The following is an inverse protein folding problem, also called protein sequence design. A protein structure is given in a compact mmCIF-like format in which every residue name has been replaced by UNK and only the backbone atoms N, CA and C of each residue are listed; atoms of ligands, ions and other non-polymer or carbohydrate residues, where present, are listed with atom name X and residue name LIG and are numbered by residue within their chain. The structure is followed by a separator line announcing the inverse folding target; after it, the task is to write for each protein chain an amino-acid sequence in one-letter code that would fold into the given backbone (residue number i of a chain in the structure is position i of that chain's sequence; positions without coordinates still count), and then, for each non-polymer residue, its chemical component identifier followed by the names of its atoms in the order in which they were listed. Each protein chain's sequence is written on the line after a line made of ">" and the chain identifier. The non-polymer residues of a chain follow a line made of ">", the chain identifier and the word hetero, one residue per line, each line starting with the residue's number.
data_IF_325035400196
#
_entry.id   IF_325035400196
#
_cell.length_a   1.000
_cell.length_b   1.000
_cell.length_c   1.000
_cell.angle_alpha   90.00
_cell.angle_beta   90.00
_cell.angle_gamma   90.00
#
_symmetry.space_group_name_H-M   'P 1'
#
loop_
_entity.id
_entity.type
_entity.pdbx_description
1 polymer ?
#
# COMPACT_ATOMS: atom_id res chain seq x y z
N UNK A 1 -4.77 -1.45 34.86
CA UNK A 1 -5.12 -0.33 33.47
C UNK A 1 -4.98 -1.06 32.37
N UNK A 2 -5.84 -0.96 31.66
CA UNK A 2 -6.05 -1.30 30.04
C UNK A 2 -5.03 -0.86 29.14
N UNK A 3 -4.85 -1.39 27.77
CA UNK A 3 -3.41 -0.87 27.16
C UNK A 3 -5.07 0.13 26.20
N UNK A 4 -5.02 0.87 25.73
CA UNK A 4 -5.30 1.50 25.12
C UNK A 4 -5.26 1.90 23.22
N UNK A 5 -4.44 0.96 23.02
CA UNK A 5 -3.64 0.84 21.35
C UNK A 5 -4.73 0.00 20.76
N UNK A 6 -5.19 0.41 19.48
CA UNK A 6 -5.85 -0.42 18.72
C UNK A 6 -4.66 -1.86 18.51
N UNK A 7 -4.54 -2.66 19.16
CA UNK A 7 -3.47 -4.04 18.59
C UNK A 7 -4.07 -5.22 19.26
N UNK A 8 -3.63 -6.48 18.50
CA UNK A 8 -4.48 -7.43 19.01
C UNK A 8 -3.93 -7.93 20.31
N UNK A 9 -4.81 -8.75 20.91
CA UNK A 9 -4.29 -9.13 22.44
C UNK A 9 -2.91 -9.59 22.82
N UNK A 10 -2.32 -10.31 21.41
CA UNK A 10 -1.31 -10.60 21.78
C UNK A 10 -0.01 -9.75 22.01
N UNK A 11 0.08 -8.51 21.39
CA UNK A 11 0.55 -7.28 21.66
C UNK A 11 0.52 -6.27 22.38
N UNK A 12 -0.96 -6.08 23.25
CA UNK A 12 -0.71 -5.66 24.84
C UNK A 12 -0.02 -5.63 25.49
N UNK A 13 0.09 -4.19 26.26
CA UNK A 13 1.70 -3.99 27.13
C UNK A 13 3.07 -3.89 26.41
N UNK A 14 3.37 -4.58 24.80
CA UNK A 14 4.19 -4.56 24.48
C UNK A 14 4.74 -3.52 23.96
N UNK A 15 6.01 -3.39 24.24
CA UNK A 15 6.53 -1.84 23.38
C UNK A 15 6.42 -1.67 22.35
N UNK A 16 6.11 -0.25 21.46
CA UNK A 16 6.15 -0.36 20.06
C UNK A 16 7.29 -0.61 19.49
N UNK A 17 8.79 -0.24 19.50
CA UNK A 17 9.92 -1.20 18.71
C UNK A 17 9.71 -2.68 18.90
N UNK A 18 9.21 -3.24 20.01
CA UNK A 18 8.96 -4.71 20.01
C UNK A 18 8.00 -5.40 19.14
N UNK A 19 7.18 -4.78 19.21
CA UNK A 19 6.14 -5.09 18.07
C UNK A 19 6.10 -4.98 16.89
N UNK A 20 6.94 -4.13 16.53
CA UNK A 20 7.38 -3.55 15.04
C UNK A 20 8.77 -4.66 15.00
N UNK A 21 9.81 -4.84 15.73
CA UNK A 21 10.83 -6.10 15.51
C UNK A 21 10.12 -7.45 15.07
N UNK A 22 9.24 -7.78 15.94
CA UNK A 22 8.66 -8.56 15.33
C UNK A 22 7.78 -9.47 14.31
N UNK A 23 6.82 -7.92 14.82
CA UNK A 23 6.19 -8.04 12.52
C UNK A 23 7.21 -8.28 11.49
N UNK A 24 8.41 -7.06 11.86
CA UNK A 24 9.65 -7.56 10.51
C UNK A 24 10.22 -8.85 10.29
N UNK A 25 9.86 -9.71 11.44
CA UNK A 25 10.46 -10.97 11.14
C UNK A 25 9.31 -11.45 10.06
N UNK A 26 7.72 -11.16 10.06
CA UNK A 26 6.71 -12.13 9.73
C UNK A 26 6.37 -11.67 8.07
N UNK A 27 7.00 -10.37 7.70
CA UNK A 27 6.58 -9.78 6.49
C UNK A 27 6.40 -10.53 5.21
N UNK A 28 5.67 -10.39 4.29
CA UNK A 28 5.51 -11.08 3.18
C UNK A 28 6.47 -9.87 2.42
N UNK A 29 6.33 -10.66 1.03
CA UNK A 29 7.50 -10.39 0.09
C UNK A 29 6.71 -9.55 -0.63
N UNK A 30 5.84 -8.74 0.00
CA UNK A 30 5.33 -7.59 -1.47
C UNK A 30 5.60 -6.16 -0.20
N UNK A 31 5.56 -5.34 -0.74
CA UNK A 31 5.53 -4.07 -0.42
C UNK A 31 4.28 -2.88 -1.47
N UNK A 32 3.95 -1.54 -0.74
CA UNK A 32 3.35 -1.19 -1.35
C UNK A 32 3.73 0.19 -1.03
N UNK A 33 2.94 0.95 -2.50
CA UNK A 33 3.82 2.44 -2.80
C UNK A 33 2.25 3.15 -3.03
N UNK A 34 2.11 4.23 -2.59
CA UNK A 34 1.17 5.59 -2.58
C UNK A 34 1.52 6.56 -3.36
N UNK A 35 0.96 7.53 -4.20
CA UNK A 35 0.96 8.70 -4.18
C UNK A 35 -0.09 9.71 -3.37
N UNK A 36 1.05 10.34 -3.08
CA UNK A 36 0.56 12.02 -1.99
C UNK A 36 0.58 13.07 -2.59
N UNK A 37 0.55 12.68 -3.92
CA UNK A 37 1.06 14.58 -4.39
C UNK A 37 -0.52 15.68 -3.76
N UNK A 38 -0.87 15.20 -3.38
CA UNK A 38 -2.36 16.41 -3.04
C UNK A 38 -2.89 15.30 -1.80
N UNK A 39 -3.34 16.12 -0.99
CA UNK A 39 -3.80 15.91 0.71
C UNK A 39 -4.65 14.47 -0.06
N UNK A 40 -4.55 13.10 0.31
CA UNK A 40 -5.31 11.85 0.40
C UNK A 40 -6.13 11.71 1.71
N UNK A 41 -6.88 11.33 2.26
CA UNK A 41 -7.56 10.93 3.44
C UNK A 41 -7.03 9.17 3.39
N UNK A 42 -6.83 8.61 1.98
CA UNK A 42 -6.49 7.11 2.13
C UNK A 42 -5.71 6.65 2.17
N UNK A 43 -4.34 7.44 2.61
CA UNK A 43 -3.02 7.43 2.95
C UNK A 43 -3.18 5.82 3.94
N UNK A 44 -4.08 6.69 4.96
CA UNK A 44 -3.97 6.32 6.62
C UNK A 44 -4.91 4.91 6.07
N UNK A 45 -5.57 4.29 5.74
CA UNK A 45 -6.24 3.42 5.07
C UNK A 45 -5.29 2.53 4.68
N UNK A 46 -4.35 2.84 3.70
CA UNK A 46 -3.41 1.67 2.79
C UNK A 46 -2.33 1.45 3.77
N UNK A 47 -1.92 2.18 4.72
CA UNK A 47 -1.30 2.12 5.64
C UNK A 47 -1.58 1.06 6.66
N UNK A 48 -2.59 1.37 7.20
CA UNK A 48 -3.54 0.00 8.01
C UNK A 48 -3.51 -1.27 7.32
N UNK A 49 -4.64 -1.37 5.81
CA UNK A 49 -3.98 -2.50 5.33
C UNK A 49 -2.83 -3.00 5.38
N UNK A 50 -1.85 -2.32 4.75
CA UNK A 50 -0.19 -2.88 4.99
C UNK A 50 -0.30 -3.41 6.01
N UNK A 51 -0.80 -2.88 6.99
CA UNK A 51 -0.43 -3.49 8.15
C UNK A 51 -0.72 -4.63 8.66
N UNK A 52 -2.35 -5.07 8.38
CA UNK A 52 -3.15 -6.00 8.17
C UNK A 52 -2.61 -7.02 7.37
N UNK A 53 -1.95 -6.88 6.20
CA UNK A 53 -1.22 -8.02 5.38
C UNK A 53 0.07 -7.76 5.13
N UNK A 54 0.89 -7.41 6.64
CA UNK A 54 2.14 -7.38 6.66
C UNK A 54 3.09 -7.55 5.70
N UNK A 55 2.39 -5.89 4.69
CA UNK A 55 3.41 -6.00 3.58
C UNK A 55 5.05 -5.57 4.22
N UNK A 56 6.16 -5.80 3.43
CA UNK A 56 7.22 -5.42 3.72
C UNK A 56 7.91 -4.31 4.30
N UNK A 57 7.10 -3.06 3.65
CA UNK A 57 7.40 -1.34 3.24
C UNK A 57 5.97 -0.38 2.84
N UNK A 58 5.80 0.59 2.96
CA UNK A 58 5.07 1.61 2.54
C UNK A 58 5.74 2.50 2.40
N UNK A 59 5.74 2.86 0.66
CA UNK A 59 6.40 3.78 0.06
C UNK A 59 5.51 5.11 -0.19
N UNK A 60 5.64 6.26 -0.10
CA UNK A 60 4.87 7.50 0.23
C UNK A 60 5.19 8.12 -0.83
N UNK A 61 4.94 8.16 -1.81
CA UNK A 61 5.22 9.30 -3.30
C UNK A 61 4.82 10.44 -2.85
N UNK A 62 5.10 12.03 -2.87
CA UNK A 62 4.89 13.25 -2.76
C UNK A 62 4.99 13.55 -1.16
N UNK A 63 4.01 14.18 -0.70
CA UNK A 63 4.21 14.78 0.56
C UNK A 63 4.60 14.01 1.56
N UNK A 64 5.40 14.05 3.19
CA UNK A 64 5.22 13.47 4.11
C UNK A 64 4.12 13.44 4.71
N UNK A 65 3.53 14.36 5.04
CA UNK A 65 2.27 14.58 5.97
C UNK A 65 0.97 13.71 5.18
N UNK A 66 0.47 13.27 6.21
CA UNK A 66 -0.84 12.69 5.34
C UNK A 66 -1.76 12.49 6.75
N UNK A 67 -2.86 12.19 7.04
CA UNK A 67 -3.62 12.07 7.86
C UNK A 67 -3.50 10.92 9.00
N UNK A 68 -3.51 10.97 9.88
CA UNK A 68 -2.35 9.65 10.31
C UNK A 68 -4.72 8.86 11.04
N UNK A 69 -4.84 9.75 11.14
CA UNK A 69 -6.35 8.91 12.04
C UNK A 69 -6.37 7.92 10.97
N UNK A 70 -6.47 8.16 9.85
CA UNK A 70 -6.85 6.67 9.09
C UNK A 70 -6.35 5.45 9.27
N UNK A 71 -4.86 5.39 10.37
CA UNK A 71 -4.25 4.75 10.70
C UNK A 71 -4.48 3.76 11.31
N UNK A 72 -5.11 4.37 12.19
CA UNK A 72 -5.92 3.81 13.88
C UNK A 72 -4.70 3.34 14.77
N UNK A 73 -3.07 3.93 14.53
CA UNK A 73 -1.76 3.51 15.05
C UNK A 73 -1.27 3.11 14.05
N UNK A 74 -2.00 1.92 13.60
CA UNK A 74 -0.53 1.39 12.31
C UNK A 74 0.58 2.12 11.34
N UNK A 75 0.61 3.26 11.22
CA UNK A 75 1.84 3.74 11.16
C UNK A 75 2.79 3.95 12.32
N UNK A 76 3.12 3.53 13.21
CA UNK A 76 3.81 3.15 14.32
C UNK A 76 4.46 1.66 14.00
N UNK A 77 4.25 1.10 13.22
CA UNK A 77 4.19 -0.37 13.42
C UNK A 77 4.95 -0.59 11.94
N UNK A 78 4.75 0.24 11.19
CA UNK A 78 5.35 0.04 9.33
C UNK A 78 6.31 0.88 9.32
N UNK A 79 6.82 -0.03 8.26
CA UNK A 79 8.15 0.32 7.81
C UNK A 79 7.92 1.54 6.71
N UNK A 80 7.62 3.03 6.99
CA UNK A 80 7.41 3.73 5.93
C UNK A 80 8.55 4.34 5.67
N UNK A 81 8.60 4.84 3.82
CA UNK A 81 9.60 5.32 3.12
C UNK A 81 8.87 5.81 2.64
N UNK A 82 9.07 7.65 2.80
CA UNK A 82 8.88 8.58 2.03
C UNK A 82 9.79 8.85 0.54
N UNK A 83 9.54 8.69 -0.64
CA UNK A 83 9.99 9.15 -1.89
C UNK A 83 9.63 10.26 -2.01
N UNK A 84 10.10 11.61 -2.94
CA UNK A 84 10.03 12.93 -3.01
C UNK A 84 10.34 13.06 -4.97
N UNK A 85 11.42 12.56 -5.09
CA UNK A 85 11.78 12.96 -6.50
C UNK A 85 11.37 11.65 -7.09
N UNK A 86 11.47 11.94 -8.52
CA UNK A 86 11.46 10.91 -9.72
C UNK A 86 12.26 9.63 -9.43
N UNK A 87 13.41 10.23 -9.97
CA UNK A 87 14.78 9.48 -9.59
C UNK A 87 15.09 8.47 -8.41
N UNK A 88 13.86 8.42 -7.09
CA UNK A 88 14.02 7.55 -6.11
C UNK A 88 12.71 6.44 -6.31
N UNK A 89 12.24 6.81 -7.79
CA UNK A 89 11.40 6.11 -8.13
C UNK A 89 11.67 4.88 -9.02
N UNK A 90 13.08 4.17 -8.21
CA UNK A 90 13.72 2.96 -8.79
C UNK A 90 13.77 1.40 -7.74
N UNK A 91 13.14 0.54 -8.15
CA UNK A 91 13.21 -0.37 -7.70
C UNK A 91 13.68 -2.16 -8.42
N UNK A 92 14.73 -1.74 -8.93
CA UNK A 92 15.35 -2.92 -10.08
C UNK A 92 15.01 -4.80 -9.51
N UNK A 93 15.27 -4.55 -8.19
CA UNK A 93 14.94 -6.08 -7.66
C UNK A 93 13.80 -6.44 -7.59
N UNK A 94 12.78 -5.77 -7.77
CA UNK A 94 11.13 -5.96 -7.44
C UNK A 94 10.55 -5.79 -8.58
N UNK A 95 9.20 -6.67 -8.52
CA UNK A 95 8.59 -6.86 -10.05
C UNK A 95 7.09 -5.57 -9.53
N UNK A 96 7.17 -4.59 -10.07
CA UNK A 96 6.60 -3.38 -9.91
C UNK A 96 5.04 -3.44 -10.68
N UNK A 97 3.28 -3.48 -10.11
CA UNK A 97 2.45 -3.55 -10.76
C UNK A 97 1.74 -2.63 -10.22
N UNK A 98 1.15 -1.39 -11.31
CA UNK A 98 -0.07 -0.67 -11.19
C UNK A 98 -1.24 -1.31 -11.02
N UNK A 99 -2.29 -0.82 -10.10
CA UNK A 99 -2.88 -1.00 -9.70
C UNK A 99 -4.09 0.24 -9.66
N UNK A 100 -4.46 -0.16 -11.76
CA UNK A 100 -5.59 0.99 -12.09
C UNK A 100 -6.09 0.73 -13.33
N UNK A 101 -7.54 1.04 -13.52
CA UNK A 101 -8.81 0.49 -14.34
C UNK A 101 -8.40 1.06 -15.84
N UNK A 102 -7.04 0.51 -16.46
CA UNK A 102 -6.43 0.97 -18.06
C UNK A 102 -6.89 -0.10 -18.90
N UNK A 103 -6.62 0.29 -19.87
CA UNK A 103 -7.17 -0.79 -21.14
C UNK A 103 -6.43 -1.94 -21.48
N UNK A 104 -5.06 -1.53 -20.61
CA UNK A 104 -4.13 -2.92 -20.98
C UNK A 104 -3.75 -3.63 -19.60
N UNK A 105 -4.47 -3.39 -18.43
CA UNK A 105 -4.89 -3.92 -17.24
C UNK A 105 -5.35 -5.37 -17.21
N UNK A 106 -4.79 -6.25 -16.22
CA UNK A 106 -5.23 -7.67 -16.68
C UNK A 106 -6.13 -7.77 -14.75
N UNK A 107 -7.39 -8.58 -15.14
CA UNK A 107 -8.26 -8.60 -14.26
C UNK A 107 -7.46 -9.59 -12.92
N UNK A 108 -7.79 -9.31 -11.90
CA UNK A 108 -7.19 -9.53 -10.92
C UNK A 108 -7.38 -10.86 -10.20
N UNK A 109 -8.71 -11.02 -10.52
CA UNK A 109 -9.38 -12.82 -10.25
C UNK A 109 -8.43 -13.59 -11.07
N UNK A 110 -7.67 -13.58 -12.51
CA UNK A 110 -7.21 -14.48 -12.86
C UNK A 110 -5.54 -13.73 -13.12
N UNK A 111 -5.01 -13.00 -12.56
CA UNK A 111 -3.71 -12.15 -12.47
C UNK A 111 -2.87 -13.26 -11.89
N UNK A 112 -1.75 -14.15 -12.51
CA UNK A 112 -0.72 -14.98 -11.85
C UNK A 112 -0.03 -14.29 -10.78
N UNK A 113 0.00 -13.90 -10.35
CA UNK A 113 1.24 -13.50 -8.97
C UNK A 113 3.00 -14.40 -9.30
N UNK A 114 3.70 -12.96 -9.25
CA UNK A 114 4.87 -13.69 -9.50
C UNK A 114 5.18 -14.26 -8.08
N UNK A 115 5.87 -15.61 -7.81
CA UNK A 115 5.97 -15.98 -7.14
C UNK A 115 7.70 -15.76 -6.74
N UNK A 116 8.71 -15.78 -7.23
CA UNK A 116 10.09 -15.71 -6.42
C UNK A 116 10.74 -14.04 -6.61
N UNK A 117 9.60 -12.99 -6.96
CA UNK A 117 10.01 -11.38 -6.44
C UNK A 117 9.52 -11.24 -5.68
N UNK A 118 10.38 -9.49 -5.22
CA UNK A 118 9.68 -8.63 -4.31
C UNK A 118 8.37 -8.07 -5.33
N UNK A 119 7.40 -8.35 -4.57
CA UNK A 119 6.21 -6.82 -5.74
C UNK A 119 6.13 -5.70 -4.94
N UNK A 120 5.85 -5.27 -5.51
CA UNK A 120 5.38 -3.14 -5.18
C UNK A 120 4.05 -3.23 -6.26
N UNK A 121 3.14 -3.18 -5.25
CA UNK A 121 1.47 -2.93 -5.54
C UNK A 121 1.89 -0.90 -5.61
N UNK A 122 1.04 -0.42 -6.68
CA UNK A 122 1.20 1.06 -6.98
C UNK A 122 -0.36 1.37 -7.03
N UNK A 123 -0.58 2.67 -6.39
CA UNK A 123 -2.14 2.97 -6.20
C UNK A 123 -1.53 4.20 -5.94
N UNK A 124 -2.85 4.92 -7.24
CA UNK A 124 -2.69 6.37 -7.39
C UNK A 124 -3.64 6.78 -6.62
N UNK A 125 -3.31 8.09 -6.64
CA UNK A 125 -4.96 8.98 -5.63
C UNK A 125 -5.98 8.57 -6.37
N UNK A 126 -7.15 8.86 -5.79
CA UNK A 126 -8.77 8.63 -5.91
C UNK A 126 -9.62 9.71 -7.51
N UNK A 127 -8.74 10.40 -7.09
CA UNK A 127 -9.03 11.67 -8.45
C UNK A 127 -8.84 11.27 -10.03
N UNK A 128 -7.16 10.92 -9.41
CA UNK A 128 -6.35 11.19 -11.20
C UNK A 128 -5.92 9.33 -11.66
N UNK A 129 -6.20 9.09 -10.35
CA UNK A 129 -5.55 7.49 -10.99
C UNK A 129 -4.00 7.64 -10.92
N UNK A 130 -3.11 6.57 -11.83
CA UNK A 130 -1.76 6.81 -11.45
C UNK A 130 -1.55 7.74 -12.74
N UNK A 131 -0.29 8.53 -12.08
CA UNK A 131 0.50 9.16 -13.01
C UNK A 131 1.10 8.53 -13.86
N UNK A 132 1.47 9.65 -15.01
CA UNK A 132 2.91 8.82 -16.38
C UNK A 132 4.04 8.52 -15.40
N UNK A 133 4.14 9.40 -14.12
CA UNK A 133 6.03 8.91 -13.64
C UNK A 133 5.27 7.39 -13.23
N UNK A 134 4.23 7.02 -12.53
CA UNK A 134 4.36 5.70 -11.61
C UNK A 134 3.83 5.00 -12.95
N UNK A 135 3.04 5.27 -13.88
CA UNK A 135 2.99 4.09 -14.85
C UNK A 135 4.19 3.73 -15.12
N UNK A 136 5.19 4.77 -15.77
CA UNK A 136 6.39 4.53 -16.22
C UNK A 136 7.35 3.51 -15.68
N UNK A 137 7.30 3.15 -14.48
CA UNK A 137 7.88 2.57 -13.23
C UNK A 137 7.17 0.91 -13.39
N UNK A 138 5.69 0.82 -13.59
CA UNK A 138 5.23 -0.22 -13.74
C UNK A 138 5.41 -1.33 -14.38
N UNK A 139 5.58 -2.87 -14.77
CA UNK A 139 6.03 -3.63 -15.55
C UNK A 139 4.34 -4.23 -16.24
N UNK A 140 3.69 -4.12 -15.14
CA UNK A 140 2.53 -4.55 -15.60
C UNK A 140 1.42 -3.85 -14.65
N UNK A 141 -0.04 -4.01 -15.34
CA UNK A 141 -1.31 -3.28 -14.39
C UNK A 141 -2.17 -4.43 -13.88
N UNK A 142 -2.85 -4.20 -13.09
CA UNK A 142 -4.15 -4.63 -12.64
C UNK A 142 -5.39 -3.99 -12.31
N UNK A 143 -6.61 -4.72 -12.42
CA UNK A 143 -7.80 -3.78 -12.45
C UNK A 143 -9.02 -4.83 -11.22
N UNK A 144 -9.63 -4.06 -10.52
CA UNK A 144 -10.48 -5.07 -9.80
C UNK A 144 -11.85 -5.00 -10.48
N UNK A 145 -12.44 -5.76 -11.08
CA UNK A 145 -13.30 -5.62 -11.95
C UNK A 145 -14.74 -5.12 -11.57
N UNK A 146 -15.36 -4.39 -11.81
CA UNK A 146 -16.47 -3.73 -11.16
C UNK A 146 -17.69 -3.79 -12.35
N UNK A 147 -19.03 -4.12 -11.81
CA UNK A 147 -20.58 -4.76 -12.13
C UNK A 147 -21.39 -3.08 -12.12
N UNK A 148 -21.04 -2.45 -11.63
CA UNK A 148 -21.71 -1.08 -11.24
C UNK A 148 -21.43 0.04 -12.05
N UNK A 149 -22.13 1.21 -11.83
CA UNK A 149 -22.42 2.67 -12.48
C UNK A 149 -21.11 3.59 -12.37
N UNK A 150 -20.32 3.18 -11.54
CA UNK A 150 -19.23 4.02 -11.47
C UNK A 150 -17.53 3.52 -11.41
N UNK A 151 -16.71 4.20 -12.02
CA UNK A 151 -15.52 4.00 -12.60
C UNK A 151 -14.74 3.24 -11.59
N UNK A 152 -14.74 3.60 -10.86
CA UNK A 152 -13.61 3.10 -9.71
C UNK A 152 -13.88 3.09 -8.03
N UNK A 153 -13.38 2.12 -7.55
CA UNK A 153 -13.33 1.92 -6.46
C UNK A 153 -12.65 3.27 -5.50
N UNK A 154 -12.61 3.06 -4.11
CA UNK A 154 -12.31 4.00 -3.23
C UNK A 154 -10.64 3.43 -2.92
N UNK A 155 -9.43 3.74 -3.31
CA UNK A 155 -8.48 3.68 -3.07
C UNK A 155 -7.90 2.56 -1.89
N UNK A 156 -8.56 2.87 -0.50
CA UNK A 156 -8.60 2.20 0.57
C UNK A 156 -8.60 0.71 0.34
N UNK A 157 -10.20 0.92 -0.06
CA UNK A 157 -10.99 -0.57 -0.20
C UNK A 157 -10.08 -1.33 -1.64
N UNK A 158 -9.91 -0.57 -2.81
CA UNK A 158 -9.15 -1.39 -3.72
C UNK A 158 -7.99 -1.97 -3.42
N UNK A 159 -7.03 -0.91 -2.29
CA UNK A 159 -5.53 -1.85 -1.27
C UNK A 159 -5.98 -2.77 -0.84
N UNK A 160 -6.95 -3.05 -0.25
CA UNK A 160 -7.28 -4.29 0.84
C UNK A 160 -7.95 -5.21 -0.20
N UNK A 161 -8.40 -5.12 -1.16
CA UNK A 161 -8.97 -6.42 -2.10
C UNK A 161 -7.48 -6.90 -2.60
N UNK A 162 -6.32 -5.93 -3.19
CA UNK A 162 -5.04 -6.78 -3.99
C UNK A 162 -4.01 -7.16 -2.91
N UNK A 163 -4.06 -6.73 -2.00
CA UNK A 163 -3.49 -7.04 -0.74
C UNK A 163 -3.67 -8.64 -0.48
N UNK A 164 -5.08 -8.63 -0.09
CA UNK A 164 -5.78 -9.72 0.70
C UNK A 164 -5.75 -11.40 -0.64
#
# INVERSE_FOLDING_TARGET
>A
MDDPRNVIDYYKYWKTDAIKADLDQKRHNFSVLISNKFTDFNIGSVIRNANAFLAREVFIYGRRQFDRRGTVGAHLYENLKVLREIEELSFPDSYVIGVDNIGEAKAIETYEWPKDKHVIMVFGQEDIGLTDELKAICKEFIYIKQYGSVRSLNVGCASAITMF
#
